data_IF_608850338050
#
_entry.id   IF_608850338050
#
_cell.length_a   1.000
_cell.length_b   1.000
_cell.length_c   1.000
_cell.angle_alpha   90.00
_cell.angle_beta   90.00
_cell.angle_gamma   90.00
#
_symmetry.space_group_name_H-M   'P 1'
#
loop_
_entity.id
_entity.type
_entity.pdbx_description
1 polymer ?
#
# COMPACT_ATOMS: atom_id res chain seq x y z
N UNK A 1 0.37 6.28 1.55
CA UNK A 1 1.57 5.60 2.58
C UNK A 1 0.25 4.90 3.64
N UNK A 2 0.72 3.59 4.24
CA UNK A 2 -0.62 3.01 5.01
C UNK A 2 -0.32 3.49 6.38
N UNK A 3 -1.04 3.79 7.86
CA UNK A 3 -0.73 3.44 8.59
C UNK A 3 -1.05 2.06 9.88
N UNK A 4 -0.74 1.86 10.61
CA UNK A 4 -0.94 0.55 11.78
C UNK A 4 -2.75 1.54 11.87
N UNK A 5 -3.41 -0.20 12.66
CA UNK A 5 -4.69 0.40 13.37
C UNK A 5 -4.30 0.96 14.67
N UNK A 6 -3.30 0.92 15.54
CA UNK A 6 -3.27 1.54 16.91
C UNK A 6 -2.46 2.93 16.82
N UNK A 7 -2.00 3.59 15.59
CA UNK A 7 -1.87 4.67 14.78
C UNK A 7 -3.14 5.75 14.31
N UNK A 8 -4.29 4.82 13.55
CA UNK A 8 -5.46 5.26 12.99
C UNK A 8 -6.53 5.43 14.05
N UNK A 9 -5.98 4.59 15.34
CA UNK A 9 -7.37 4.73 16.73
C UNK A 9 -6.26 6.33 17.65
N UNK A 10 -4.94 6.77 17.21
CA UNK A 10 -4.72 7.43 18.51
C UNK A 10 -5.21 8.82 17.35
N UNK A 11 -5.32 8.46 16.14
CA UNK A 11 -5.40 9.87 15.29
C UNK A 11 -7.51 10.31 15.76
N UNK A 12 -8.26 8.82 15.87
CA UNK A 12 -9.61 9.23 15.86
C UNK A 12 -9.80 9.59 17.74
N UNK A 13 -9.06 9.10 18.56
CA UNK A 13 -8.62 9.65 19.38
C UNK A 13 -8.47 11.21 19.47
N UNK A 14 -7.66 12.25 19.06
CA UNK A 14 -7.59 12.91 19.12
C UNK A 14 -8.76 13.94 18.69
N UNK A 15 -9.52 13.57 17.90
CA UNK A 15 -10.89 14.09 17.04
C UNK A 15 -11.63 13.65 17.90
N UNK A 16 -11.57 12.64 19.32
CA UNK A 16 -12.55 13.00 20.46
C UNK A 16 -13.66 11.81 19.92
N UNK A 17 -13.00 10.80 18.87
CA UNK A 17 -14.00 9.85 18.25
C UNK A 17 -13.54 8.62 19.32
N UNK A 18 -14.77 7.76 19.50
CA UNK A 18 -15.06 6.81 20.39
C UNK A 18 -14.10 5.59 20.17
N UNK A 19 -13.08 5.02 20.70
CA UNK A 19 -11.76 3.86 20.43
C UNK A 19 -11.77 2.99 21.43
N UNK A 20 -11.72 1.95 21.50
CA UNK A 20 -11.06 1.33 22.65
C UNK A 20 -9.60 1.74 23.24
N UNK A 21 -9.83 2.15 24.68
CA UNK A 21 -8.47 1.78 25.29
C UNK A 21 -6.96 0.81 24.88
N UNK A 22 -6.60 1.53 24.33
CA UNK A 22 -5.56 0.13 23.79
C UNK A 22 -4.03 0.75 23.83
N UNK A 23 -2.83 0.14 23.94
CA UNK A 23 -1.55 0.24 23.93
C UNK A 23 -0.77 -0.74 23.11
N UNK A 24 0.37 -0.37 21.92
CA UNK A 24 1.01 -0.91 21.52
C UNK A 24 2.50 -1.20 21.81
N UNK A 25 2.44 -2.36 21.62
CA UNK A 25 4.19 -2.93 22.64
C UNK A 25 4.33 -3.66 21.82
N UNK A 26 6.15 -3.50 22.02
CA UNK A 26 7.09 -4.09 20.98
C UNK A 26 7.79 -5.12 21.69
N UNK A 27 7.04 -5.62 23.19
CA UNK A 27 8.04 -6.59 23.37
C UNK A 27 6.78 -7.42 24.42
N UNK A 28 6.97 -8.92 24.23
CA UNK A 28 5.91 -9.75 25.58
C UNK A 28 5.45 -9.14 26.90
N UNK A 29 6.77 -8.57 27.41
CA UNK A 29 6.46 -7.90 28.78
C UNK A 29 5.61 -6.72 29.01
N UNK A 30 6.32 -5.85 27.52
CA UNK A 30 5.08 -4.59 27.39
C UNK A 30 3.29 -4.93 27.23
N UNK A 31 3.11 -5.60 26.71
CA UNK A 31 2.11 -6.31 26.25
C UNK A 31 1.62 -6.63 27.48
N UNK A 32 2.22 -7.79 28.38
CA UNK A 32 1.70 -8.17 29.81
C UNK A 32 1.44 -7.05 30.96
N UNK A 33 2.07 -5.83 30.61
CA UNK A 33 2.02 -4.88 31.26
C UNK A 33 1.07 -3.40 31.10
N UNK A 34 0.67 -3.84 29.62
CA UNK A 34 -0.38 -2.79 28.88
C UNK A 34 -1.63 -3.34 29.58
N UNK A 35 -2.01 -4.58 29.74
CA UNK A 35 -3.05 -5.15 29.90
C UNK A 35 -3.34 -4.94 31.61
N UNK A 36 -2.20 -5.19 32.57
CA UNK A 36 -2.49 -4.18 33.82
C UNK A 36 -2.86 -3.01 34.23
N UNK A 37 -2.24 -2.08 33.21
CA UNK A 37 -2.85 -0.77 32.98
C UNK A 37 -4.13 -0.69 32.72
N UNK A 38 -4.51 -1.42 31.33
CA UNK A 38 -5.74 -1.12 30.83
C UNK A 38 -7.00 -1.27 31.74
N UNK A 39 -6.38 -2.58 32.95
CA UNK A 39 -7.85 -3.35 33.45
C UNK A 39 -8.46 -3.96 33.04
N UNK A 40 -9.48 -4.73 34.09
CA UNK A 40 -10.27 -6.02 33.30
C UNK A 40 -9.95 -6.89 33.67
N UNK A 41 -10.53 -8.07 32.81
CA UNK A 41 -10.41 -9.44 33.07
C UNK A 41 -10.84 -9.99 31.55
N UNK A 42 -10.50 -9.35 30.65
CA UNK A 42 -10.36 -9.51 29.12
C UNK A 42 -10.00 -8.37 28.25
N UNK A 43 -8.60 -8.99 27.15
CA UNK A 43 -8.74 -7.92 26.17
C UNK A 43 -8.51 -8.97 24.63
N UNK A 44 -8.23 -8.19 24.01
CA UNK A 44 -8.29 -8.21 22.49
C UNK A 44 -6.75 -7.86 22.16
N UNK A 45 -5.68 -9.01 21.65
CA UNK A 45 -4.54 -8.88 21.42
C UNK A 45 -4.34 -8.91 19.54
N UNK A 46 -3.88 -7.70 18.75
CA UNK A 46 -3.87 -7.82 17.29
C UNK A 46 -2.90 -7.57 17.20
N UNK A 47 -1.86 -8.45 15.99
CA UNK A 47 -0.71 -8.34 15.80
C UNK A 47 -0.83 -7.33 14.83
N UNK A 48 0.19 -6.07 14.82
CA UNK A 48 0.10 -5.11 13.74
C UNK A 48 0.99 -5.10 12.75
N UNK A 49 0.07 -5.00 11.27
CA UNK A 49 0.49 -5.05 10.17
C UNK A 49 -0.67 -4.13 9.44
N UNK A 50 -0.16 -3.56 8.35
CA UNK A 50 -0.38 -2.91 7.44
C UNK A 50 -2.06 -3.32 6.23
N UNK A 51 -1.51 -4.80 6.12
CA UNK A 51 -2.44 -6.13 5.42
C UNK A 51 -3.70 -5.76 6.30
N UNK A 52 -5.10 -6.16 5.72
CA UNK A 52 -6.29 -6.70 6.28
C UNK A 52 -6.26 -8.21 6.63
N UNK A 53 -7.29 -8.55 6.85
CA UNK A 53 -7.33 -10.10 6.81
C UNK A 53 -6.61 -10.68 8.01
N UNK A 54 -6.44 -9.98 9.31
CA UNK A 54 -5.50 -10.68 10.35
C UNK A 54 -6.31 -11.52 10.98
N UNK A 55 -7.69 -10.83 11.49
CA UNK A 55 -8.50 -12.38 12.28
C UNK A 55 -8.38 -13.49 11.48
N UNK A 56 -8.69 -13.75 10.48
CA UNK A 56 -8.40 -15.40 9.84
C UNK A 56 -7.28 -16.03 9.80
N UNK A 57 -5.63 -15.17 9.52
CA UNK A 57 -4.85 -15.41 9.56
C UNK A 57 -4.43 -15.77 11.19
N UNK A 58 -5.44 -15.62 12.10
CA UNK A 58 -4.74 -15.71 13.50
C UNK A 58 -4.06 -14.94 14.46
N UNK A 59 -4.16 -13.42 13.97
CA UNK A 59 -3.25 -12.40 14.06
C UNK A 59 -4.24 -11.44 15.37
N UNK A 60 -5.44 -11.73 15.21
CA UNK A 60 -6.23 -11.15 16.49
C UNK A 60 -6.88 -12.68 17.08
N UNK A 61 -6.94 -12.37 18.29
CA UNK A 61 -7.37 -13.40 19.82
C UNK A 61 -7.79 -12.30 20.92
N UNK A 62 -9.26 -13.09 21.15
CA UNK A 62 -9.58 -12.02 22.69
C UNK A 62 -9.02 -13.44 23.64
N UNK A 63 -8.11 -12.64 24.62
CA UNK A 63 -7.52 -13.82 25.81
C UNK A 63 -7.78 -13.07 27.36
N UNK A 64 -8.28 -14.08 28.42
CA UNK A 64 -8.85 -13.88 29.42
C UNK A 64 -7.75 -13.66 30.81
N UNK A 65 -6.19 -13.64 30.26
CA UNK A 65 -5.53 -13.73 31.18
C UNK A 65 -4.06 -13.32 30.79
N UNK A 66 -2.93 -12.61 31.53
CA UNK A 66 -1.84 -12.44 31.05
C UNK A 66 -0.24 -13.60 30.67
N UNK A 67 -0.89 -14.72 30.84
CA UNK A 67 -0.48 -15.45 30.68
C UNK A 67 -0.54 -15.54 28.92
N UNK A 68 -1.56 -15.48 28.24
CA UNK A 68 -2.35 -15.79 27.02
C UNK A 68 -1.54 -14.38 26.33
N UNK A 69 -2.13 -13.12 26.35
CA UNK A 69 -1.54 -11.97 25.98
C UNK A 69 0.00 -12.47 25.58
N UNK A 70 1.16 -12.73 26.89
CA UNK A 70 2.33 -13.23 26.81
C UNK A 70 2.54 -14.51 25.49
N UNK A 71 2.13 -15.43 25.75
CA UNK A 71 1.99 -16.45 24.51
C UNK A 71 1.77 -16.08 23.32
N UNK A 72 0.54 -15.04 23.08
CA UNK A 72 0.65 -14.12 21.61
C UNK A 72 1.60 -13.40 21.48
N UNK A 73 2.21 -12.60 22.36
CA UNK A 73 3.07 -11.93 21.55
C UNK A 73 4.54 -12.37 21.24
N UNK A 74 4.64 -13.46 21.93
CA UNK A 74 5.88 -14.30 21.61
C UNK A 74 5.77 -15.26 20.92
N UNK A 75 4.78 -15.36 20.15
CA UNK A 75 4.19 -16.06 18.64
C UNK A 75 4.39 -15.10 18.00
N UNK A 76 4.28 -13.97 17.81
CA UNK A 76 3.79 -13.56 16.75
C UNK A 76 5.20 -12.31 16.39
N UNK A 77 5.29 -11.55 17.65
CA UNK A 77 6.62 -10.64 17.27
C UNK A 77 8.13 -11.08 17.04
N UNK A 78 8.47 -10.19 16.06
CA UNK A 78 9.41 -10.59 14.84
C UNK A 78 9.09 -11.79 14.08
N UNK A 79 7.91 -12.18 13.91
CA UNK A 79 7.57 -13.45 12.81
C UNK A 79 6.82 -12.32 11.69
N UNK A 80 6.58 -13.24 10.72
CA UNK A 80 5.74 -12.23 9.57
C UNK A 80 4.09 -13.23 9.37
N UNK A 81 3.25 -12.12 9.53
CA UNK A 81 1.99 -12.70 9.14
C UNK A 81 1.83 -12.73 7.94
N UNK A 82 1.00 -13.71 7.09
CA UNK A 82 0.37 -13.95 6.11
C UNK A 82 -1.10 -13.62 6.40
N UNK A 83 -1.85 -12.62 5.29
CA UNK A 83 -3.01 -12.47 5.28
C UNK A 83 -3.13 -12.68 3.41
N UNK A 84 -4.89 -12.73 3.05
CA UNK A 84 -4.98 -12.69 2.09
C UNK A 84 -4.77 -11.50 1.11
N UNK A 85 -4.28 -10.29 1.96
CA UNK A 85 -4.27 -8.67 1.65
C UNK A 85 -2.44 -8.78 1.63
N UNK A 86 -1.58 -9.78 1.87
CA UNK A 86 -0.18 -9.74 1.80
C UNK A 86 0.17 -10.77 0.92
N UNK A 87 1.41 -10.90 0.43
CA UNK A 87 2.18 -11.63 -0.60
C UNK A 87 2.45 -13.18 0.09
N UNK A 88 2.99 -14.08 -0.34
CA UNK A 88 3.31 -15.25 0.27
C UNK A 88 4.51 -15.28 1.41
N UNK A 89 5.02 -13.95 1.76
CA UNK A 89 6.03 -13.51 2.45
C UNK A 89 5.25 -12.90 3.38
N UNK A 90 4.22 -12.37 4.05
CA UNK A 90 3.33 -11.95 4.66
C UNK A 90 4.45 -10.47 4.99
N UNK A 91 3.17 -9.95 6.14
CA UNK A 91 4.15 -8.65 6.75
C UNK A 91 4.91 -8.48 8.16
N UNK A 92 5.73 -7.87 8.48
CA UNK A 92 6.71 -8.37 9.69
C UNK A 92 5.91 -8.11 10.64
N UNK A 93 5.66 -8.67 12.24
CA UNK A 93 4.93 -7.89 13.19
C UNK A 93 5.46 -7.40 14.04
N UNK A 94 6.49 -6.04 14.41
CA UNK A 94 6.97 -5.32 15.25
C UNK A 94 6.18 -5.13 16.53
N UNK A 95 4.81 -4.92 16.16
CA UNK A 95 4.43 -4.51 17.82
C UNK A 95 2.65 -4.85 17.56
N UNK A 96 2.17 -5.59 19.02
CA UNK A 96 1.30 -6.04 19.54
C UNK A 96 0.30 -5.01 19.92
N UNK A 97 -1.07 -4.56 19.18
CA UNK A 97 -1.77 -4.02 20.03
C UNK A 97 -2.72 -4.70 20.74
N UNK A 98 -2.59 -4.59 22.56
CA UNK A 98 -3.44 -4.56 23.52
C UNK A 98 -4.51 -3.69 23.49
N UNK A 99 -5.73 -3.89 23.84
CA UNK A 99 -7.04 -3.29 24.07
C UNK A 99 -7.81 -4.01 24.59
N UNK A 100 -8.76 -3.04 25.50
CA UNK A 100 -9.83 -3.71 26.24
C UNK A 100 -11.05 -4.24 25.39
N UNK A 101 -11.43 -5.06 25.70
CA UNK A 101 -12.62 -5.82 25.15
C UNK A 101 -13.97 -4.80 24.87
N UNK A 102 -14.42 -4.93 23.69
CA UNK A 102 -15.59 -4.57 23.50
C UNK A 102 -16.90 -4.97 23.44
N UNK A 103 -17.93 -5.10 24.20
CA UNK A 103 -19.06 -5.97 23.56
C UNK A 103 -19.74 -5.34 22.31
N UNK A 104 -20.03 -6.08 21.51
CA UNK A 104 -20.57 -5.70 19.79
C UNK A 104 -21.84 -6.77 20.28
N UNK A 105 -23.29 -5.35 19.71
CA UNK A 105 -24.78 -5.96 19.27
C UNK A 105 -24.76 -6.36 18.07
N UNK A 106 -24.48 -5.09 17.10
CA UNK A 106 -24.18 -4.89 15.77
C UNK A 106 -22.93 -4.34 15.04
N UNK A 107 -22.59 -4.81 13.96
CA UNK A 107 -21.71 -4.37 13.34
C UNK A 107 -22.18 -3.46 12.15
N UNK A 108 -21.49 -2.20 12.06
CA UNK A 108 -21.26 -1.87 10.89
C UNK A 108 -20.29 -1.13 9.83
N UNK A 109 -20.36 -0.59 8.93
CA UNK A 109 -19.08 0.06 7.87
C UNK A 109 -19.24 1.00 7.94
N UNK A 110 -18.76 1.73 7.75
CA UNK A 110 -17.94 3.63 7.31
C UNK A 110 -16.49 3.45 7.06
N UNK A 111 -16.28 4.13 5.84
CA UNK A 111 -15.40 4.36 5.06
C UNK A 111 -15.44 5.92 3.96
N UNK A 112 -14.22 6.34 4.10
CA UNK A 112 -14.08 7.42 2.96
C UNK A 112 -12.71 7.22 1.86
N UNK A 113 -13.17 7.70 0.93
CA UNK A 113 -12.00 7.66 -0.57
C UNK A 113 -12.06 9.09 -1.34
N UNK A 114 -11.38 9.38 -1.91
CA UNK A 114 -11.22 9.64 -2.94
C UNK A 114 -12.05 9.42 -4.47
N UNK A 115 -13.19 9.42 -4.58
CA UNK A 115 -13.97 8.79 -6.16
C UNK A 115 -13.68 9.71 -7.34
N UNK A 116 -13.29 9.01 -7.89
CA UNK A 116 -12.34 9.69 -9.40
C UNK A 116 -13.33 9.97 -9.85
N UNK A 117 -14.61 9.37 -9.84
CA UNK A 117 -16.01 9.39 -11.04
C UNK A 117 -16.06 11.20 -10.42
N UNK A 118 -16.71 11.01 -9.46
CA UNK A 118 -17.60 12.36 -8.77
C UNK A 118 -16.36 13.79 -8.81
N UNK A 119 -15.13 12.82 -8.34
CA UNK A 119 -14.10 13.84 -7.71
C UNK A 119 -14.13 14.63 -6.46
N UNK A 120 -15.19 13.39 -5.31
CA UNK A 120 -15.33 14.00 -4.13
C UNK A 120 -14.77 13.30 -3.23
N UNK A 121 -15.05 13.82 -1.79
CA UNK A 121 -14.49 13.10 -1.11
C UNK A 121 -15.55 12.38 -0.72
N UNK A 122 -16.19 10.97 -1.01
CA UNK A 122 -16.92 10.18 -0.76
C UNK A 122 -17.04 9.21 0.55
N UNK A 123 -18.13 9.81 1.57
CA UNK A 123 -18.18 8.46 2.61
C UNK A 123 -19.27 7.46 2.18
N UNK A 124 -19.05 6.19 2.29
CA UNK A 124 -19.94 5.11 2.65
C UNK A 124 -19.90 4.22 3.92
N UNK A 125 -20.86 3.87 4.22
CA UNK A 125 -21.88 3.17 5.04
C UNK A 125 -23.07 2.51 4.68
N UNK A 126 -22.48 1.16 5.65
CA UNK A 126 -23.05 -0.30 5.43
C UNK A 126 -23.78 -0.72 6.68
N UNK A 127 -24.48 -1.55 6.92
CA UNK A 127 -25.09 -2.48 7.52
C UNK A 127 -24.50 -3.62 8.16
N UNK A 128 -23.59 -4.01 6.31
CA UNK A 128 -22.90 -5.35 6.43
C UNK A 128 -21.22 -4.89 6.82
N UNK A 129 -21.32 -4.66 8.44
CA UNK A 129 -20.02 -4.58 9.40
C UNK A 129 -19.32 -5.73 9.22
N UNK A 130 -17.81 -5.78 9.40
CA UNK A 130 -17.14 -7.20 9.40
C UNK A 130 -16.88 -8.12 8.24
N UNK A 131 -17.15 -7.55 7.30
CA UNK A 131 -17.33 -7.93 6.31
C UNK A 131 -16.34 -6.98 4.88
N UNK A 132 -15.67 -7.99 3.89
CA UNK A 132 -15.20 -6.92 2.93
C UNK A 132 -16.11 -6.11 2.07
N UNK A 133 -15.98 -5.10 2.09
CA UNK A 133 -16.91 -3.62 1.53
C UNK A 133 -16.78 -4.25 0.25
N UNK A 134 -16.00 -5.01 -0.61
CA UNK A 134 -15.55 -4.99 -1.85
C UNK A 134 -16.72 -5.94 -2.66
N UNK A 135 -16.66 -6.74 -1.85
CA UNK A 135 -18.10 -8.27 -1.89
C UNK A 135 -19.18 -7.70 -1.70
N UNK A 136 -19.42 -6.85 -0.62
CA UNK A 136 -20.97 -5.56 -0.58
C UNK A 136 -21.15 -5.31 -1.70
N UNK A 137 -20.28 -4.60 -2.11
CA UNK A 137 -20.65 -3.32 -3.62
C UNK A 137 -20.64 -4.49 -4.45
N UNK A 138 -19.79 -5.52 -4.42
CA UNK A 138 -20.17 -6.19 -6.17
C UNK A 138 -21.76 -7.23 -5.52
N UNK A 139 -21.77 -7.87 -4.40
CA UNK A 139 -23.13 -8.92 -4.24
C UNK A 139 -24.56 -7.99 -4.24
N UNK A 140 -24.24 -7.26 -3.12
CA UNK A 140 -25.63 -5.97 -2.68
C UNK A 140 -25.61 -4.53 -2.80
N UNK A 141 -24.64 -4.05 -3.64
CA UNK A 141 -24.68 -2.91 -3.70
C UNK A 141 -25.52 -1.78 -3.01
N UNK A 142 -26.86 -2.08 -2.91
CA UNK A 142 -27.73 -1.31 -2.85
C UNK A 142 -27.58 -1.27 -0.41
N UNK A 143 -27.14 -1.84 -0.58
CA UNK A 143 -26.51 -1.91 0.70
C UNK A 143 -25.84 -0.73 1.31
N UNK A 144 -24.89 -0.06 0.13
CA UNK A 144 -23.70 0.66 0.27
C UNK A 144 -24.26 2.37 -0.05
N UNK A 145 -24.70 2.63 1.32
CA UNK A 145 -25.05 4.35 1.07
C UNK A 145 -24.06 5.87 1.19
N UNK A 146 -24.28 6.29 0.31
CA UNK A 146 -23.07 7.33 -0.12
C UNK A 146 -23.41 8.72 0.44
N UNK A 147 -22.76 9.51 0.81
CA UNK A 147 -22.49 11.17 1.07
C UNK A 147 -21.31 11.64 0.51
N UNK A 148 -21.09 12.56 -0.88
CA UNK A 148 -20.16 13.32 -1.15
C UNK A 148 -19.91 14.08 -0.70
N UNK A 149 -19.03 14.80 -0.40
CA UNK A 149 -18.68 15.99 0.25
C UNK A 149 -18.28 17.05 -0.47
N UNK A 150 -19.53 18.05 -0.51
CA UNK A 150 -18.98 19.51 -1.84
C UNK A 150 -17.15 20.09 -1.03
N UNK A 151 -16.76 20.63 -1.60
CA UNK A 151 -15.73 21.26 -1.49
C UNK A 151 -15.72 22.80 -0.72
N UNK A 152 -17.02 22.83 -1.28
CA UNK A 152 -16.98 24.52 -1.13
C UNK A 152 -17.45 25.04 0.49
N UNK A 153 -18.14 23.61 0.97
CA UNK A 153 -18.84 23.65 2.08
C UNK A 153 -18.32 22.87 3.50
N UNK A 154 -17.59 22.04 2.65
CA UNK A 154 -17.06 20.62 3.38
C UNK A 154 -18.70 19.73 3.74
N UNK A 155 -17.59 18.83 4.65
CA UNK A 155 -18.86 17.89 5.32
C UNK A 155 -19.83 18.81 6.05
N UNK A 156 -21.26 18.42 6.19
CA UNK A 156 -22.03 18.72 6.67
C UNK A 156 -22.93 18.10 7.66
N UNK A 157 -23.34 18.20 8.79
CA UNK A 157 -23.93 17.39 9.79
C UNK A 157 -25.49 16.71 9.24
N UNK A 158 -26.15 16.96 8.26
CA UNK A 158 -27.23 16.66 7.66
C UNK A 158 -26.69 15.01 7.13
N UNK A 159 -25.72 15.08 6.14
CA UNK A 159 -25.11 13.86 5.65
C UNK A 159 -24.89 12.94 6.90
N UNK A 160 -24.24 13.26 7.79
CA UNK A 160 -24.08 11.86 8.80
C UNK A 160 -25.22 11.63 9.35
N UNK A 161 -26.59 12.67 9.57
CA UNK A 161 -27.66 12.47 9.98
C UNK A 161 -28.51 11.22 8.75
N UNK A 162 -28.77 11.40 7.65
CA UNK A 162 -29.06 10.91 6.69
C UNK A 162 -28.97 9.56 6.30
N UNK A 163 -27.53 9.38 6.82
CA UNK A 163 -26.56 8.52 6.61
C UNK A 163 -27.17 7.60 7.57
N UNK A 164 -27.50 7.89 9.19
CA UNK A 164 -27.54 7.28 10.26
C UNK A 164 -28.87 6.78 9.97
N UNK A 165 -30.17 7.72 9.35
CA UNK A 165 -31.15 7.29 9.32
C UNK A 165 -31.48 5.91 8.24
N UNK A 166 -30.40 6.00 7.38
CA UNK A 166 -30.35 5.08 6.52
C UNK A 166 -30.00 3.71 6.93
N UNK A 167 -29.12 3.15 7.71
CA UNK A 167 -28.95 2.61 8.77
C UNK A 167 -29.89 2.30 9.62
N UNK A 168 -30.93 2.49 9.82
CA UNK A 168 -31.84 2.39 10.86
C UNK A 168 -31.37 2.96 12.38
N UNK A 169 -30.41 3.67 12.10
CA UNK A 169 -29.71 3.96 13.44
C UNK A 169 -31.22 4.55 14.57
N UNK A 170 -31.17 4.96 15.77
CA UNK A 170 -32.43 5.26 16.48
C UNK A 170 -31.41 6.45 17.47
N UNK A 171 -32.78 7.52 17.89
CA UNK A 171 -32.55 7.57 19.41
C UNK A 171 -30.67 8.67 19.35
N UNK A 172 -30.00 8.24 20.39
CA UNK A 172 -28.77 8.65 20.45
C UNK A 172 -27.47 8.93 19.88
N UNK A 173 -27.86 7.18 18.74
CA UNK A 173 -27.08 6.86 17.92
C UNK A 173 -26.91 8.00 16.81
N UNK A 174 -28.43 8.38 16.31
CA UNK A 174 -28.29 9.65 15.22
C UNK A 174 -27.02 10.80 15.68
N UNK A 175 -27.07 10.95 16.42
CA UNK A 175 -26.49 12.20 16.70
C UNK A 175 -24.31 11.79 17.19
N UNK A 176 -24.28 10.64 17.68
CA UNK A 176 -23.15 9.76 17.75
C UNK A 176 -22.60 9.38 16.36
N UNK A 177 -23.49 8.99 15.19
CA UNK A 177 -23.08 8.51 13.90
C UNK A 177 -22.58 10.17 13.20
N UNK A 178 -23.30 11.17 13.69
CA UNK A 178 -23.47 12.41 13.05
C UNK A 178 -22.02 13.03 13.33
N UNK A 179 -21.87 12.90 14.65
CA UNK A 179 -20.63 13.34 15.18
C UNK A 179 -19.39 12.39 15.05
N UNK A 180 -19.42 11.27 14.41
CA UNK A 180 -18.36 10.39 13.97
C UNK A 180 -18.11 10.76 12.65
N UNK A 181 -18.93 10.84 11.97
CA UNK A 181 -18.95 11.08 10.64
C UNK A 181 -18.34 12.85 10.18
N UNK A 182 -18.86 13.23 10.82
CA UNK A 182 -18.26 15.11 11.07
C UNK A 182 -16.80 15.12 11.20
N UNK A 183 -16.35 14.12 12.21
CA UNK A 183 -14.87 13.95 12.92
C UNK A 183 -14.22 13.16 12.16
N UNK A 184 -14.18 12.24 11.35
CA UNK A 184 -13.49 12.15 10.38
C UNK A 184 -13.62 12.77 9.10
N UNK A 185 -14.98 13.07 8.24
CA UNK A 185 -14.49 13.86 7.57
C UNK A 185 -13.25 14.99 8.21
N UNK A 186 -13.64 16.03 9.18
CA UNK A 186 -12.50 16.93 9.43
C UNK A 186 -11.13 15.84 9.18
N UNK A 187 -11.00 15.26 9.99
CA UNK A 187 -9.72 14.13 9.97
C UNK A 187 -8.81 13.80 8.60
N UNK A 188 -9.73 13.58 7.39
CA UNK A 188 -9.56 12.89 6.24
C UNK A 188 -9.19 14.35 5.49
N UNK A 189 -9.35 15.40 6.16
CA UNK A 189 -8.94 16.80 4.67
C UNK A 189 -7.58 17.30 5.87
N UNK A 190 -7.79 17.25 7.32
CA UNK A 190 -6.98 18.10 7.95
C UNK A 190 -5.44 17.35 8.00
N UNK A 191 -5.61 15.81 7.57
CA UNK A 191 -4.40 14.49 6.88
C UNK A 191 -3.95 14.46 5.59
N UNK A 192 -4.76 15.08 4.96
CA UNK A 192 -4.62 14.66 3.37
C UNK A 192 -4.93 13.30 3.10
N UNK A 193 -5.92 12.72 3.22
CA UNK A 193 -6.45 11.07 4.01
C UNK A 193 -6.80 10.82 2.01
N UNK A 194 -6.11 9.81 1.63
CA UNK A 194 -6.64 9.04 0.68
C UNK A 194 -8.17 8.01 0.63
N UNK A 195 -7.53 7.32 2.13
CA UNK A 195 -8.44 6.26 2.50
C UNK A 195 -9.04 6.44 3.65
N UNK A 196 -10.07 5.97 4.18
CA UNK A 196 -9.88 5.91 5.46
C UNK A 196 -11.64 4.45 5.68
N UNK A 197 -11.45 3.72 6.75
CA UNK A 197 -12.19 2.67 7.05
C UNK A 197 -12.21 2.25 8.70
N UNK A 198 -13.32 2.35 9.29
CA UNK A 198 -13.45 1.54 10.11
C UNK A 198 -14.47 0.17 10.00
N UNK A 199 -13.84 -0.76 10.28
CA UNK A 199 -14.75 -2.02 9.83
C UNK A 199 -14.20 -2.93 10.63
N UNK A 200 -15.15 -3.44 11.58
CA UNK A 200 -15.97 -2.64 12.19
C UNK A 200 -16.70 -1.21 13.03
N UNK A 201 -17.28 -0.39 12.76
CA UNK A 201 -17.82 0.34 13.41
C UNK A 201 -19.10 0.25 14.03
N UNK A 202 -19.07 -0.04 15.92
CA UNK A 202 -19.70 -1.12 16.37
C UNK A 202 -20.38 -0.25 17.19
N UNK A 203 -21.64 -1.05 17.14
CA UNK A 203 -23.09 -0.38 18.30
C UNK A 203 -23.00 -1.70 19.29
N UNK A 204 -22.89 -1.37 20.39
CA UNK A 204 -22.69 -1.75 21.94
C UNK A 204 -24.01 -1.60 22.17
N UNK A 205 -24.20 -3.37 23.32
CA UNK A 205 -25.62 -3.31 23.86
C UNK A 205 -26.49 -2.40 24.56
N UNK A 206 -25.02 -1.14 25.19
CA UNK A 206 -26.02 0.23 25.70
C UNK A 206 -26.32 1.38 24.18
N UNK A 207 -26.22 0.81 23.27
CA UNK A 207 -26.51 1.56 22.08
C UNK A 207 -25.37 2.63 21.76
N UNK A 208 -24.07 2.65 22.27
CA UNK A 208 -23.19 3.40 21.91
C UNK A 208 -22.35 3.28 20.56
N UNK A 209 -22.30 3.80 19.76
CA UNK A 209 -21.18 4.02 18.88
C UNK A 209 -19.93 3.95 18.95
N UNK A 210 -18.74 2.85 18.24
CA UNK A 210 -17.68 2.86 18.45
C UNK A 210 -16.71 2.17 17.41
N UNK A 211 -15.61 2.85 17.10
CA UNK A 211 -14.94 2.70 16.16
C UNK A 211 -13.65 0.94 16.37
N UNK A 212 -13.98 0.11 16.20
CA UNK A 212 -13.51 -1.07 16.44
C UNK A 212 -12.13 -1.41 16.21
N UNK A 213 -11.91 -0.85 14.41
CA UNK A 213 -10.73 -0.89 13.92
C UNK A 213 -10.74 0.10 13.14
N UNK A 214 -9.28 0.58 12.61
CA UNK A 214 -9.16 1.66 12.15
C UNK A 214 -8.38 1.53 10.94
N UNK A 215 -8.13 1.32 9.55
CA UNK A 215 -7.70 1.32 8.37
C UNK A 215 -7.10 3.11 7.91
N UNK A 216 -6.59 3.68 7.57
CA UNK A 216 -6.09 5.02 7.12
C UNK A 216 -4.68 4.86 6.16
N UNK A 217 -5.06 5.10 4.81
CA UNK A 217 -4.14 5.88 3.59
C UNK A 217 -4.15 7.30 3.92
N UNK A 218 -2.82 7.42 3.99
CA UNK A 218 -2.12 8.81 3.35
C UNK A 218 -1.83 9.30 2.42
N UNK A 219 -2.28 10.43 1.53
CA UNK A 219 -1.98 10.74 0.24
C UNK A 219 -0.09 11.18 0.19
N UNK A 220 0.26 9.93 -0.35
CA UNK A 220 1.83 10.09 -0.70
C UNK A 220 2.37 11.64 -1.03
N UNK A 221 1.63 12.17 -1.83
CA UNK A 221 1.70 13.44 -2.33
C UNK A 221 1.83 14.70 -1.36
N UNK A 222 1.17 14.53 -0.48
CA UNK A 222 1.11 15.86 0.69
C UNK A 222 2.01 14.87 1.69
N UNK A 223 2.67 14.40 1.69
CA UNK A 223 4.05 14.19 3.20
C UNK A 223 4.56 15.39 3.21
N UNK A 224 4.83 15.86 2.12
CA UNK A 224 5.57 17.33 2.82
C UNK A 224 5.31 18.12 3.78
N UNK A 225 4.03 18.08 3.49
CA UNK A 225 3.01 19.82 4.77
C UNK A 225 2.36 18.41 6.36
N UNK A 226 2.57 17.29 5.76
CA UNK A 226 2.13 16.21 7.12
C UNK A 226 3.45 15.63 7.93
N UNK A 227 4.32 16.18 8.16
CA UNK A 227 5.33 15.89 9.29
C UNK A 227 5.20 14.90 10.26
N UNK A 228 3.99 14.96 10.55
CA UNK A 228 3.68 13.70 11.97
C UNK A 228 3.23 12.50 11.41
N UNK A 229 2.42 12.61 9.93
CA UNK A 229 2.27 11.15 9.37
C UNK A 229 3.82 10.62 9.05
N UNK A 230 4.55 11.33 8.63
CA UNK A 230 5.93 11.27 8.33
C UNK A 230 6.35 10.36 9.01
N UNK A 231 6.46 10.39 10.07
CA UNK A 231 7.32 10.65 11.40
C UNK A 231 6.61 9.01 12.13
N UNK A 232 4.95 8.65 11.48
CA UNK A 232 4.57 7.49 11.56
C UNK A 232 4.48 6.32 10.66
N UNK A 233 5.54 6.79 9.28
CA UNK A 233 6.05 5.88 8.07
C UNK A 233 6.85 4.14 9.08
N UNK A 234 6.05 3.08 9.04
CA UNK A 234 6.67 2.11 9.02
C UNK A 234 7.34 1.59 7.57
N UNK A 235 8.86 1.81 7.64
CA UNK A 235 9.14 0.83 6.43
C UNK A 235 9.44 -0.59 6.13
N UNK A 236 9.25 -0.72 7.27
CA UNK A 236 9.12 -2.54 7.64
C UNK A 236 8.04 -3.38 6.96
N UNK A 237 6.79 -2.53 6.70
CA UNK A 237 5.58 -3.19 6.18
C UNK A 237 5.65 -3.28 4.41
N UNK A 238 6.57 -2.15 3.80
CA UNK A 238 6.80 -2.36 2.01
C UNK A 238 7.76 -2.61 2.04
N UNK A 239 7.88 -3.08 0.65
CA UNK A 239 9.19 -4.17 -0.04
C UNK A 239 10.35 -3.10 0.42
N UNK A 240 11.33 -3.89 0.39
CA UNK A 240 12.52 -2.45 1.12
C UNK A 240 13.02 -2.10 -0.61
N UNK A 241 13.24 -2.54 -1.47
CA UNK A 241 13.60 -2.71 -2.76
C UNK A 241 12.31 -1.63 -2.90
N UNK A 242 10.92 -1.13 -3.50
CA UNK A 242 10.26 -0.01 -3.16
C UNK A 242 10.71 1.73 -2.24
N UNK A 243 11.18 0.96 -1.12
CA UNK A 243 11.38 2.14 -0.17
C UNK A 243 13.04 2.47 -0.96
N UNK A 244 13.58 1.75 -1.38
CA UNK A 244 15.23 1.73 -1.48
C UNK A 244 14.89 2.94 -3.02
N UNK A 245 13.89 2.44 -3.56
CA UNK A 245 14.01 2.86 -5.22
C UNK A 245 13.51 4.14 -5.08
N UNK A 246 12.29 4.51 -3.96
CA UNK A 246 11.84 5.91 -4.18
C UNK A 246 12.85 7.15 -3.52
N UNK A 247 13.97 6.64 -2.86
CA UNK A 247 15.21 7.33 -2.10
C UNK A 247 16.16 7.79 -3.85
N UNK A 248 16.29 7.00 -4.44
CA UNK A 248 16.79 6.89 -5.84
C UNK A 248 15.82 8.28 -6.55
N UNK A 249 14.77 8.09 -6.53
CA UNK A 249 13.25 9.33 -7.57
C UNK A 249 13.16 7.84 -8.20
N UNK A 250 13.29 6.55 -8.63
CA UNK A 250 12.38 5.71 -9.32
C UNK A 250 10.96 5.23 -8.74
N UNK A 251 10.23 4.93 -9.45
CA UNK A 251 8.96 3.91 -8.90
C UNK A 251 9.15 2.54 -8.89
N UNK A 252 9.03 1.50 -8.39
CA UNK A 252 9.91 0.61 -8.18
C UNK A 252 8.43 -0.06 -7.50
N UNK A 253 7.97 -1.84 -8.63
CA UNK A 253 6.93 -2.55 -7.86
C UNK A 253 7.57 -4.30 -8.47
N UNK A 254 7.47 -5.15 -7.45
CA UNK A 254 8.12 -6.36 -7.61
C UNK A 254 6.56 -6.99 -8.31
N UNK A 255 6.84 -8.04 -9.18
CA UNK A 255 5.54 -8.97 -9.92
C UNK A 255 7.00 -10.20 -9.79
N UNK A 256 5.85 -11.37 -10.05
CA UNK A 256 6.45 -13.04 -10.11
C UNK A 256 6.74 -13.38 -11.71
N UNK A 257 8.21 -12.86 -12.08
CA UNK A 257 8.08 -13.20 -13.38
C UNK A 257 9.76 -13.25 -13.13
N UNK A 258 10.45 -13.09 -14.62
CA UNK A 258 11.88 -13.90 -14.62
C UNK A 258 12.59 -12.40 -15.69
N UNK A 259 11.80 -11.37 -16.01
CA UNK A 259 12.32 -10.54 -17.18
C UNK A 259 12.02 -9.05 -16.57
N UNK A 260 13.52 -8.59 -16.07
CA UNK A 260 13.84 -6.88 -15.14
C UNK A 260 12.90 -6.11 -16.46
N UNK A 261 12.42 -5.11 -15.73
CA UNK A 261 12.10 -3.74 -17.01
C UNK A 261 12.53 -2.32 -16.17
N UNK A 262 13.24 -1.47 -17.11
CA UNK A 262 13.47 -0.63 -16.55
C UNK A 262 12.94 0.76 -17.88
N UNK A 263 12.01 1.37 -17.56
CA UNK A 263 11.47 2.21 -18.50
C UNK A 263 11.70 4.12 -18.00
N UNK A 264 11.33 4.78 -19.10
CA UNK A 264 10.72 5.75 -18.84
C UNK A 264 9.43 6.64 -18.90
N UNK A 265 9.05 6.43 -17.94
CA UNK A 265 7.25 7.13 -17.76
C UNK A 265 6.67 5.39 -17.87
N UNK A 266 5.92 5.95 -16.25
CA UNK A 266 4.82 5.40 -16.02
C UNK A 266 3.77 4.17 -17.11
N UNK A 267 3.33 4.88 -17.75
CA UNK A 267 2.35 4.11 -19.35
C UNK A 267 3.09 3.36 -19.95
N UNK A 268 4.55 3.78 -20.24
CA UNK A 268 5.15 3.20 -21.37
C UNK A 268 5.80 1.43 -20.35
N UNK A 269 5.81 2.38 -18.96
CA UNK A 269 6.23 1.22 -18.30
C UNK A 269 5.20 -0.02 -18.22
N UNK A 270 4.23 0.02 -18.13
CA UNK A 270 2.81 -0.79 -17.94
C UNK A 270 2.84 -1.49 -19.88
N UNK A 271 2.82 -0.31 -20.27
CA UNK A 271 2.68 -0.96 -21.90
C UNK A 271 4.00 -2.15 -22.32
N UNK A 272 5.07 -1.81 -21.38
CA UNK A 272 6.49 -2.08 -21.72
C UNK A 272 6.03 -4.12 -21.44
N UNK A 273 5.52 -4.31 -20.24
CA UNK A 273 5.43 -5.17 -19.40
C UNK A 273 3.98 -6.05 -20.07
N UNK A 274 3.55 -5.11 -20.20
CA UNK A 274 2.25 -6.27 -21.46
C UNK A 274 2.63 -6.69 -22.68
N UNK A 275 3.41 -5.80 -23.30
CA UNK A 275 3.87 -6.25 -24.58
C UNK A 275 4.92 -7.96 -24.47
N UNK A 276 5.93 -7.59 -23.06
CA UNK A 276 6.27 -8.61 -22.52
C UNK A 276 5.81 -9.77 -23.03
N UNK A 277 4.41 -9.62 -22.11
CA UNK A 277 3.18 -10.96 -21.53
C UNK A 277 2.43 -11.67 -22.62
N UNK A 278 2.69 -10.66 -23.67
CA UNK A 278 1.43 -10.89 -25.24
C UNK A 278 3.05 -11.43 -26.23
N UNK A 279 3.70 -11.64 -25.75
CA UNK A 279 5.04 -12.81 -26.08
C UNK A 279 5.59 -13.29 -25.76
N UNK A 280 4.39 -14.01 -24.42
CA UNK A 280 4.92 -14.95 -23.83
C UNK A 280 6.28 -15.29 -23.01
N UNK A 281 6.78 -13.81 -22.19
CA UNK A 281 7.36 -13.81 -21.41
C UNK A 281 6.17 -13.18 -20.04
N UNK A 282 7.41 -13.23 -18.82
CA UNK A 282 7.11 -13.05 -17.89
C UNK A 282 7.53 -11.38 -16.96
N UNK A 283 6.95 -10.54 -16.67
CA UNK A 283 7.59 -9.16 -16.46
C UNK A 283 7.85 -9.29 -14.61
N UNK A 284 9.41 -9.00 -14.52
CA UNK A 284 9.44 -9.42 -13.10
C UNK A 284 9.35 -8.33 -12.21
N UNK A 285 8.89 -7.10 -12.72
CA UNK A 285 9.32 -5.59 -11.94
C UNK A 285 8.43 -4.72 -12.66
N UNK A 286 7.86 -3.64 -12.42
CA UNK A 286 7.91 -2.54 -12.84
C UNK A 286 8.96 -1.29 -12.66
N UNK A 287 9.78 -1.00 -13.03
CA UNK A 287 10.33 0.26 -12.84
C UNK A 287 10.00 0.99 -13.85
N UNK A 288 10.23 2.60 -13.53
CA UNK A 288 9.82 3.90 -13.98
C UNK A 288 11.23 4.78 -13.43
N UNK A 289 11.89 4.87 -14.59
CA UNK A 289 13.36 5.60 -13.88
C UNK A 289 12.97 7.37 -14.33
N UNK A 290 12.08 7.64 -14.95
CA UNK A 290 11.39 9.19 -14.72
C UNK A 290 12.25 9.66 -15.80
N UNK A 291 11.83 10.90 -16.29
CA UNK A 291 12.03 11.36 -17.57
C UNK A 291 13.92 12.07 -17.40
N UNK A 292 14.59 11.69 -16.53
CA UNK A 292 16.33 11.84 -16.35
C UNK A 292 17.04 10.56 -15.91
N UNK A 293 17.22 9.85 -17.25
CA UNK A 293 18.20 8.71 -16.54
C UNK A 293 19.57 8.52 -16.71
N UNK A 294 19.90 9.38 -15.35
CA UNK A 294 21.24 9.63 -15.81
C UNK A 294 22.37 8.30 -15.13
N UNK A 295 23.56 8.51 -15.37
CA UNK A 295 24.28 7.18 -15.30
C UNK A 295 24.24 6.62 -13.63
N UNK A 296 23.92 7.43 -12.70
CA UNK A 296 23.85 7.13 -11.05
C UNK A 296 22.36 6.28 -11.48
N UNK A 297 21.16 7.04 -11.83
CA UNK A 297 20.03 6.40 -11.49
C UNK A 297 19.79 5.18 -12.17
N UNK A 298 20.38 5.08 -13.47
CA UNK A 298 20.25 3.68 -13.98
C UNK A 298 21.42 2.48 -13.33
N UNK A 299 22.27 2.97 -12.88
CA UNK A 299 23.11 1.90 -12.53
C UNK A 299 22.13 1.45 -10.95
N UNK A 300 21.68 2.08 -10.00
CA UNK A 300 20.64 2.22 -9.05
C UNK A 300 19.18 1.08 -9.26
N UNK A 301 18.64 1.72 -10.01
CA UNK A 301 18.03 1.08 -11.13
C UNK A 301 17.95 -0.62 -11.77
N UNK A 302 19.69 -0.81 -12.24
CA UNK A 302 20.17 -2.15 -12.22
C UNK A 302 20.41 -2.88 -11.10
N UNK A 303 20.87 -2.03 -10.35
CA UNK A 303 21.15 -3.08 -8.85
C UNK A 303 19.82 -3.09 -8.45
N UNK A 304 18.88 -2.25 -8.18
CA UNK A 304 17.39 -2.98 -7.65
C UNK A 304 16.64 -4.34 -8.51
N UNK A 305 16.36 -4.28 -9.81
CA UNK A 305 15.99 -4.83 -10.54
C UNK A 305 16.57 -6.31 -10.24
N UNK A 306 17.75 -6.42 -10.22
CA UNK A 306 18.76 -7.56 -9.84
C UNK A 306 19.20 -8.37 -8.32
N UNK A 307 18.69 -7.04 -7.61
CA UNK A 307 18.43 -7.74 -6.15
C UNK A 307 17.30 -8.98 -6.15
N UNK A 308 16.65 -9.23 -7.19
CA UNK A 308 15.63 -10.16 -7.56
C UNK A 308 16.28 -11.60 -7.98
N UNK A 309 16.54 -12.41 -7.63
CA UNK A 309 17.65 -13.49 -8.04
C UNK A 309 16.56 -14.13 -9.69
N UNK A 310 15.82 -14.16 -9.41
CA UNK A 310 14.59 -14.75 -10.56
C UNK A 310 14.65 -14.31 -12.05
N UNK A 311 14.93 -12.63 -11.60
CA UNK A 311 15.75 -11.92 -13.44
C UNK A 311 16.28 -12.73 -13.87
N UNK A 312 16.36 -13.00 -15.41
CA UNK A 312 16.90 -14.13 -16.10
C UNK A 312 17.56 -12.86 -17.41
N UNK A 313 16.70 -11.87 -17.45
CA UNK A 313 17.15 -11.12 -18.85
C UNK A 313 16.66 -9.49 -18.39
N UNK A 314 17.23 -8.56 -18.44
CA UNK A 314 16.55 -7.09 -18.17
C UNK A 314 16.13 -6.49 -19.67
N UNK A 315 15.15 -6.38 -19.83
CA UNK A 315 14.30 -4.79 -21.37
C UNK A 315 14.83 -3.35 -20.40
N UNK A 316 15.81 -2.65 -21.05
CA UNK A 316 15.56 -1.34 -21.03
C UNK A 316 15.02 -0.73 -22.19
N UNK A 317 13.64 0.21 -21.66
CA UNK A 317 13.38 0.30 -23.09
C UNK A 317 12.42 2.09 -22.69
N UNK A 318 13.72 3.01 -23.48
CA UNK A 318 13.40 4.10 -23.65
C UNK A 318 13.48 5.24 -24.94
N UNK A 319 12.16 5.89 -24.73
CA UNK A 319 11.80 6.88 -25.58
C UNK A 319 11.90 8.45 -25.22
N UNK A 320 12.05 9.34 -26.06
CA UNK A 320 12.41 10.22 -25.38
C UNK A 320 13.37 10.71 -24.22
N UNK A 321 13.07 11.44 -23.40
CA UNK A 321 13.43 12.50 -22.42
C UNK A 321 14.07 13.23 -22.13
N UNK A 322 14.80 13.87 -21.60
CA UNK A 322 15.78 15.07 -21.95
C UNK A 322 17.20 14.47 -21.82
N UNK A 323 17.69 13.46 -21.75
CA UNK A 323 19.33 13.28 -22.21
C UNK A 323 19.28 12.28 -23.85
N UNK A 324 20.01 12.18 -24.51
CA UNK A 324 20.24 11.71 -25.91
C UNK A 324 20.75 10.53 -25.39
N UNK A 325 20.10 9.48 -26.64
CA UNK A 325 20.56 8.47 -26.52
C UNK A 325 21.73 7.37 -26.86
N UNK A 326 22.68 8.45 -27.26
CA UNK A 326 24.37 8.62 -27.29
C UNK A 326 24.37 8.34 -25.81
N UNK A 327 24.25 9.05 -24.64
CA UNK A 327 24.99 9.66 -23.38
C UNK A 327 24.08 8.65 -22.73
N UNK A 328 22.82 7.80 -22.63
CA UNK A 328 22.18 6.20 -22.27
C UNK A 328 22.53 5.38 -22.02
N UNK A 329 22.57 5.33 -23.41
CA UNK A 329 24.08 3.76 -24.00
C UNK A 329 25.33 4.21 -23.38
N UNK A 330 25.55 5.11 -23.45
CA UNK A 330 27.32 5.17 -22.65
C UNK A 330 27.00 4.92 -20.99
N UNK A 331 25.89 5.36 -20.12
CA UNK A 331 25.14 5.43 -19.28
C UNK A 331 24.98 3.64 -18.63
N UNK A 332 24.09 3.50 -19.41
CA UNK A 332 23.62 1.93 -19.45
C UNK A 332 25.20 1.19 -19.21
N UNK A 333 25.93 1.32 -20.21
CA UNK A 333 27.57 0.38 -20.68
C UNK A 333 28.16 0.44 -19.43
N UNK A 334 28.00 1.84 -18.84
CA UNK A 334 28.71 2.08 -17.28
C UNK A 334 28.29 1.44 -16.09
N UNK A 335 27.07 1.40 -15.98
CA UNK A 335 26.13 0.62 -14.75
C UNK A 335 26.07 -0.81 -15.33
N UNK A 336 25.99 -1.36 -16.31
CA UNK A 336 26.52 -2.87 -16.86
C UNK A 336 27.45 -3.36 -16.31
N UNK A 337 29.12 -2.29 -15.92
CA UNK A 337 30.28 -2.81 -15.81
C UNK A 337 30.54 -2.73 -14.65
N UNK A 338 29.88 -1.70 -13.92
CA UNK A 338 30.07 -1.26 -12.83
C UNK A 338 29.65 -2.25 -11.92
N UNK A 339 27.95 -2.56 -12.08
CA UNK A 339 27.25 -3.19 -11.28
C UNK A 339 27.66 -5.02 -11.50
N UNK A 340 28.37 -5.07 -12.67
CA UNK A 340 28.73 -6.16 -12.88
C UNK A 340 27.56 -6.97 -13.38
N UNK A 341 26.70 -6.71 -14.23
CA UNK A 341 24.98 -7.52 -14.71
C UNK A 341 25.76 -8.88 -15.93
N UNK A 342 25.48 -9.95 -15.33
CA UNK A 342 25.51 -11.10 -16.16
C UNK A 342 24.22 -11.69 -16.85
N UNK A 343 23.45 -11.37 -16.71
CA UNK A 343 22.46 -11.60 -17.27
C UNK A 343 22.23 -10.94 -18.95
N UNK A 344 21.40 -10.88 -19.91
CA UNK A 344 21.25 -10.34 -21.12
C UNK A 344 20.26 -9.42 -20.83
N UNK A 345 20.98 -8.32 -21.27
CA UNK A 345 20.30 -6.66 -21.59
C UNK A 345 19.93 -6.48 -22.88
N UNK A 346 18.60 -6.67 -23.02
CA UNK A 346 17.80 -5.46 -24.41
C UNK A 346 17.74 -4.54 -24.22
N UNK A 347 18.25 -3.42 -25.43
CA UNK A 347 18.17 -2.04 -24.86
C UNK A 347 17.34 -1.76 -26.19
N UNK A 348 16.25 -0.72 -26.03
CA UNK A 348 15.37 -0.19 -27.17
C UNK A 348 15.64 1.25 -26.86
N UNK A 349 16.46 1.83 -27.66
CA UNK A 349 16.65 3.95 -27.70
C UNK A 349 15.91 4.06 -28.80
N UNK A 350 14.77 5.23 -28.74
CA UNK A 350 14.14 5.80 -29.51
C UNK A 350 14.52 7.96 -29.27
N UNK A 351 14.37 8.66 -30.33
CA UNK A 351 14.75 9.80 -29.69
C UNK A 351 16.23 10.47 -30.03
N UNK A 352 16.36 11.48 -29.84
CA UNK A 352 18.23 12.24 -30.46
C UNK A 352 19.08 11.26 -30.63
N UNK A 353 19.62 10.87 -31.95
CA UNK A 353 20.78 9.99 -31.67
C UNK A 353 20.40 8.69 -31.34
N UNK A 354 19.46 8.33 -31.65
CA UNK A 354 18.40 6.68 -31.12
C UNK A 354 19.79 5.47 -32.53
N UNK A 355 20.43 6.10 -33.12
CA UNK A 355 20.97 4.91 -34.36
C UNK A 355 22.27 5.14 -33.77
N UNK A 356 22.84 6.21 -33.17
CA UNK A 356 24.28 6.10 -32.62
C UNK A 356 24.48 5.55 -31.14
N UNK A 357 23.52 5.59 -30.40
CA UNK A 357 23.24 4.87 -29.13
C UNK A 357 23.04 3.67 -29.19
N UNK A 358 22.34 2.67 -30.04
CA UNK A 358 22.56 1.58 -30.55
C UNK A 358 23.35 1.18 -31.11
N UNK A 359 24.22 2.22 -31.74
CA UNK A 359 25.85 1.19 -32.33
C UNK A 359 26.81 1.27 -31.50
N UNK A 360 26.64 2.33 -29.94
CA UNK A 360 27.31 1.88 -29.56
C UNK A 360 27.10 1.23 -28.33
N UNK A 361 25.79 0.92 -27.83
CA UNK A 361 25.89 -0.41 -27.16
C UNK A 361 26.11 -1.73 -27.92
N UNK A 362 25.86 -2.00 -29.28
CA UNK A 362 26.24 -2.83 -30.02
C UNK A 362 28.05 -3.39 -30.13
N UNK A 363 28.76 -2.01 -30.38
CA UNK A 363 29.99 -2.04 -29.83
C UNK A 363 31.23 -2.32 -29.04
N UNK A 364 30.40 -2.07 -27.73
CA UNK A 364 30.74 -2.15 -26.44
C UNK A 364 30.79 -3.57 -25.81
N UNK A 365 31.02 -4.45 -26.21
CA UNK A 365 31.43 -6.04 -26.11
C UNK A 365 30.54 -6.97 -25.40
N UNK A 366 29.66 -6.02 -24.47
CA UNK A 366 28.50 -6.41 -23.33
C UNK A 366 27.79 -7.17 -23.79
N UNK A 367 27.15 -7.91 -23.21
CA UNK A 367 26.03 -8.93 -23.12
C UNK A 367 24.36 -8.12 -23.38
N UNK A 368 24.60 -7.17 -24.52
CA UNK A 368 23.70 -5.83 -24.41
C UNK A 368 23.42 -6.05 -25.65
N UNK A 369 22.25 -6.11 -25.87
CA UNK A 369 21.19 -6.49 -27.46
C UNK A 369 20.60 -5.52 -27.26
N UNK A 370 20.88 -4.67 -28.89
CA UNK A 370 20.08 -3.67 -29.51
C UNK A 370 19.21 -3.79 -30.22
N UNK A 371 17.89 -3.56 -29.73
CA UNK A 371 17.05 -3.90 -30.38
C UNK A 371 15.91 -2.76 -31.35
N UNK A 372 15.04 -3.06 -32.40
CA UNK A 372 15.22 -1.50 -33.69
C UNK A 372 13.36 -1.40 -33.19
N UNK A 373 13.05 -1.96 -32.63
CA UNK A 373 11.76 -1.61 -32.04
C UNK A 373 10.79 -2.34 -30.64
N UNK A 374 9.76 -1.50 -30.54
CA UNK A 374 9.43 -2.33 -29.59
C UNK A 374 8.57 -3.51 -29.19
N UNK A 375 8.45 -4.39 -30.51
CA UNK A 375 8.09 -5.28 -30.75
C UNK A 375 9.11 -6.41 -31.03
N UNK A 376 10.19 -6.03 -31.66
CA UNK A 376 11.48 -6.41 -31.74
C UNK A 376 12.36 -6.64 -30.18
N UNK A 377 11.92 -5.84 -29.54
CA UNK A 377 12.93 -5.93 -28.00
C UNK A 377 11.63 -7.13 -27.41
N UNK A 378 10.69 -6.72 -27.39
CA UNK A 378 10.16 -7.63 -26.09
C UNK A 378 10.13 -8.77 -26.94
N UNK A 379 10.33 -9.92 -28.27
CA UNK A 379 10.62 -10.99 -28.93
C UNK A 379 11.95 -10.81 -28.22
N UNK A 380 13.16 -10.14 -28.48
CA UNK A 380 14.52 -10.90 -28.12
C UNK A 380 14.22 -10.91 -26.16
N UNK A 381 14.23 -10.13 -25.82
CA UNK A 381 13.84 -10.29 -24.37
C UNK A 381 13.42 -11.35 -23.70
N UNK A 382 12.39 -11.85 -24.46
CA UNK A 382 11.94 -13.28 -24.39
C UNK A 382 12.67 -14.40 -24.71
N UNK A 383 12.94 -14.27 -25.80
CA UNK A 383 14.08 -15.40 -26.31
C UNK A 383 15.12 -15.33 -25.43
N UNK A 384 16.23 -14.01 -24.75
CA UNK A 384 17.09 -14.32 -23.89
C UNK A 384 16.73 -14.34 -22.79
N UNK A 385 15.42 -14.37 -21.85
CA UNK A 385 15.15 -14.99 -20.99
C UNK A 385 14.64 -16.46 -20.50
N UNK A 386 15.04 -17.40 -21.90
CA UNK A 386 14.79 -18.74 -21.86
C UNK A 386 13.06 -18.89 -22.35
N UNK A 387 12.52 -17.74 -22.94
CA UNK A 387 11.16 -18.42 -23.75
C UNK A 387 11.36 -18.55 -25.28
N UNK A 388 10.51 -19.54 -25.39
CA UNK A 388 10.54 -20.33 -26.37
C UNK A 388 10.16 -19.27 -27.70
#
# INVERSE_FOLDING_TARGET
>A
MNLHEYQGKQLFAEYGLPVSQGIACDTPDEAVAAAEKIGGNSWVVKAQVHAGGRGKAGGVKLVKNTDDIRAFAEQWLGKQLVTFQTDEHGQPVSRILVESLTDIDQELYLGAVVDRGTRRIVFMASTEGGVEIETVAEETPEKILRAEIDPLVGAQPYQGRDLAFQLGLEGKQIGQFAKIFMGLAKLFEDYDLALLEINPLVITPEGDLHCLDAKIGVDGNALYRQKKLQEMRDPSQEDAREAEAAAWELNYVALEGNIGCMVNGAGLAMGTMDIIKLNGGRPANFLDVGGGATKERVSEAFKIILSDDAVQAVLVNIFGGIVRCDMIAEGIIGAVKEVGVKVPVVVRLEGNNAELGSKVLAESGLNIIAASSLADAAEQVVKAAGGK
#
